data_IF_679470423807
#
_entry.id   IF_679470423807
#
_cell.length_a   1.000
_cell.length_b   1.000
_cell.length_c   1.000
_cell.angle_alpha   90.00
_cell.angle_beta   90.00
_cell.angle_gamma   90.00
#
_symmetry.space_group_name_H-M   'P 1'
#
loop_
_entity.id
_entity.type
_entity.pdbx_description
1 polymer ?
#
# COMPACT_ATOMS: atom_id res chain seq x y z
N UNK A 1 -51.80 -10.45 32.43
CA UNK A 1 -50.12 -10.27 32.81
C UNK A 1 -49.51 -9.51 32.07
N UNK A 2 -49.23 -8.17 31.66
CA UNK A 2 -49.39 -6.95 33.48
C UNK A 2 -48.76 -7.48 34.54
N UNK A 3 -47.60 -6.70 34.56
CA UNK A 3 -46.78 -5.30 34.10
C UNK A 3 -45.09 -5.41 34.47
N UNK A 4 -44.29 -4.58 34.21
CA UNK A 4 -44.54 -2.83 33.81
C UNK A 4 -43.37 -2.53 33.08
N UNK A 5 -43.70 -1.07 32.56
CA UNK A 5 -42.79 0.08 32.00
C UNK A 5 -41.62 -0.29 33.32
N UNK A 6 -40.32 0.12 32.72
CA UNK A 6 -38.99 1.39 33.04
C UNK A 6 -38.48 2.68 32.09
N UNK A 7 -39.21 3.82 32.02
CA UNK A 7 -38.55 4.73 31.65
C UNK A 7 -37.11 5.12 32.33
N UNK A 8 -36.18 6.15 31.45
CA UNK A 8 -35.17 7.04 32.44
C UNK A 8 -33.65 6.42 31.38
N UNK A 9 -33.17 7.00 30.96
CA UNK A 9 -33.33 8.70 30.70
C UNK A 9 -32.75 8.95 29.69
N UNK A 10 -33.39 10.32 28.94
CA UNK A 10 -32.91 10.79 27.80
C UNK A 10 -31.30 12.08 28.23
N UNK A 11 -30.73 11.52 28.04
CA UNK A 11 -29.08 12.32 27.87
C UNK A 11 -28.57 13.20 27.01
N UNK A 12 -29.60 14.30 26.52
CA UNK A 12 -29.16 15.50 25.20
C UNK A 12 -27.35 15.94 25.97
N UNK A 13 -26.61 14.73 25.13
CA UNK A 13 -25.65 15.63 24.95
C UNK A 13 -25.41 16.34 23.64
N UNK A 14 -25.35 17.84 24.45
CA UNK A 14 -24.95 19.15 23.60
C UNK A 14 -23.37 19.03 22.67
N UNK A 15 -23.31 18.65 21.97
CA UNK A 15 -21.65 18.41 21.77
C UNK A 15 -21.65 19.93 21.11
N UNK A 16 -21.29 21.12 21.87
CA UNK A 16 -20.80 22.16 20.76
C UNK A 16 -20.11 21.44 19.70
N UNK A 17 -20.37 22.55 18.48
CA UNK A 17 -19.67 22.36 17.22
C UNK A 17 -18.50 23.46 17.41
N UNK A 18 -17.92 22.83 18.11
CA UNK A 18 -16.22 23.89 17.79
C UNK A 18 -15.50 23.66 16.59
N UNK A 19 -15.56 24.73 15.90
CA UNK A 19 -15.29 25.11 14.06
C UNK A 19 -13.77 25.12 14.82
N UNK A 20 -13.05 24.04 14.72
CA UNK A 20 -11.49 24.53 14.47
C UNK A 20 -11.37 24.76 13.33
N UNK A 21 -10.87 26.18 12.85
CA UNK A 21 -10.09 26.22 12.38
C UNK A 21 -8.35 26.27 12.15
N UNK A 22 -8.53 25.28 11.19
CA UNK A 22 -6.93 24.64 11.05
C UNK A 22 -6.70 25.92 10.25
N UNK A 23 -5.56 26.85 10.94
CA UNK A 23 -4.94 27.11 10.23
C UNK A 23 -3.81 26.70 9.48
N UNK A 24 -4.10 26.81 8.06
CA UNK A 24 -3.16 26.13 6.81
C UNK A 24 -1.93 26.88 7.36
N UNK A 25 -0.99 26.55 7.92
CA UNK A 25 0.16 27.13 8.33
C UNK A 25 1.14 26.66 6.91
N UNK A 26 1.23 27.36 6.46
CA UNK A 26 2.05 27.73 4.97
C UNK A 26 3.14 26.91 4.82
N UNK A 27 3.97 26.10 4.94
CA UNK A 27 5.04 25.39 5.13
C UNK A 27 6.18 26.65 4.86
N UNK A 28 6.72 27.33 6.36
CA UNK A 28 7.76 28.39 6.01
C UNK A 28 8.81 27.36 4.86
N UNK A 29 9.11 28.25 3.90
CA UNK A 29 10.28 27.28 2.54
C UNK A 29 11.99 27.12 3.29
N UNK A 30 11.90 26.08 3.46
CA UNK A 30 13.16 25.54 3.95
C UNK A 30 14.47 25.66 3.63
N UNK A 31 14.47 27.25 3.26
CA UNK A 31 16.00 27.99 2.86
C UNK A 31 16.02 28.30 1.56
N UNK A 32 16.97 29.03 0.71
CA UNK A 32 17.02 29.27 -0.30
C UNK A 32 16.07 28.21 -1.43
N UNK A 33 15.68 29.92 -2.72
CA UNK A 33 15.38 29.01 -3.55
C UNK A 33 15.74 27.63 -4.47
N UNK A 34 15.52 26.59 -5.06
CA UNK A 34 15.94 25.81 -5.96
C UNK A 34 16.61 26.22 -7.37
N UNK A 35 17.98 25.98 -7.11
CA UNK A 35 18.76 26.23 -8.44
C UNK A 35 18.28 25.65 -9.87
N UNK A 36 18.80 25.77 -10.57
CA UNK A 36 18.36 25.45 -11.92
C UNK A 36 18.61 24.05 -12.37
N UNK A 37 20.20 23.91 -11.84
CA UNK A 37 20.64 22.46 -12.13
C UNK A 37 19.83 21.47 -10.34
N UNK A 38 19.85 22.23 -9.67
CA UNK A 38 19.03 21.06 -8.56
C UNK A 38 17.69 20.94 -9.13
N UNK A 39 16.94 21.59 -9.77
CA UNK A 39 15.78 21.77 -10.45
C UNK A 39 15.84 20.06 -11.16
N UNK A 40 16.91 19.96 -11.90
CA UNK A 40 16.88 19.15 -13.20
C UNK A 40 17.18 17.70 -12.66
N UNK A 41 17.73 18.18 -11.48
CA UNK A 41 18.20 16.89 -10.67
C UNK A 41 16.73 16.34 -10.01
N UNK A 42 15.76 17.05 -9.73
CA UNK A 42 14.38 16.77 -9.30
C UNK A 42 13.57 16.56 -9.98
N UNK A 43 13.41 16.90 -11.21
CA UNK A 43 12.82 16.42 -12.55
C UNK A 43 13.09 15.12 -12.98
N UNK A 44 14.37 14.65 -12.90
CA UNK A 44 14.85 13.32 -13.30
C UNK A 44 14.80 12.27 -12.18
N UNK A 45 14.35 12.69 -10.58
CA UNK A 45 13.64 11.55 -10.16
C UNK A 45 11.97 11.23 -9.83
N UNK A 46 11.57 12.69 -10.40
CA UNK A 46 9.98 12.48 -10.42
C UNK A 46 9.29 11.42 -11.30
N UNK A 47 9.87 10.40 -12.60
CA UNK A 47 9.89 9.56 -13.02
C UNK A 47 10.00 8.18 -12.70
N UNK A 48 11.44 8.15 -11.42
CA UNK A 48 11.85 7.17 -10.88
C UNK A 48 10.91 6.65 -9.59
N UNK A 49 10.32 7.89 -8.88
CA UNK A 49 9.08 7.79 -8.25
C UNK A 49 7.84 6.84 -8.36
N UNK A 50 7.59 7.67 -9.77
CA UNK A 50 6.40 6.86 -10.66
C UNK A 50 7.08 5.00 -10.71
N UNK A 51 7.99 5.13 -11.47
CA UNK A 51 8.15 3.84 -11.79
C UNK A 51 7.92 2.81 -10.72
N UNK A 52 8.54 3.48 -9.26
CA UNK A 52 8.17 2.73 -7.72
C UNK A 52 7.05 2.75 -7.36
N UNK A 53 6.17 3.36 -7.78
CA UNK A 53 4.96 3.48 -7.38
C UNK A 53 4.02 2.54 -8.23
N UNK A 54 4.34 2.05 -9.54
CA UNK A 54 3.97 0.81 -10.21
C UNK A 54 4.40 -0.36 -10.26
N UNK A 55 6.27 -0.89 -9.66
CA UNK A 55 6.23 -1.65 -9.09
C UNK A 55 5.55 -2.10 -7.70
N UNK A 56 5.07 -1.40 -7.00
CA UNK A 56 4.39 -1.77 -5.76
C UNK A 56 3.27 -2.08 -6.12
N UNK A 57 2.68 -1.15 -7.14
CA UNK A 57 0.97 -1.67 -7.26
C UNK A 57 0.97 -3.24 -8.11
N UNK A 58 2.21 -3.21 -8.78
CA UNK A 58 2.26 -4.84 -9.16
C UNK A 58 2.38 -6.06 -8.44
N UNK A 59 3.19 -6.01 -7.56
CA UNK A 59 3.22 -6.60 -6.18
C UNK A 59 2.26 -6.58 -5.32
N UNK A 60 1.74 -5.82 -5.34
CA UNK A 60 0.33 -5.62 -4.62
C UNK A 60 -0.81 -7.03 -5.35
N UNK A 61 -0.84 -6.36 -6.60
CA UNK A 61 -1.62 -7.54 -7.61
C UNK A 61 -1.08 -8.76 -7.19
N UNK A 62 0.47 -9.04 -7.56
CA UNK A 62 0.76 -10.47 -7.37
C UNK A 62 0.24 -11.32 -5.98
N UNK A 63 0.38 -10.05 -4.88
CA UNK A 63 -0.18 -10.62 -3.38
C UNK A 63 -1.59 -11.16 -3.25
N UNK A 64 -2.55 -9.99 -4.17
CA UNK A 64 -3.98 -10.85 -3.43
C UNK A 64 -4.14 -11.64 -4.83
N UNK A 65 -3.59 -11.92 -5.85
CA UNK A 65 -3.70 -13.15 -6.77
C UNK A 65 -3.06 -14.49 -6.43
N UNK A 66 -2.17 -14.47 -5.43
CA UNK A 66 -1.81 -15.70 -4.41
C UNK A 66 -3.11 -15.58 -3.76
N UNK A 67 -3.09 -14.86 -2.71
CA UNK A 67 -4.05 -14.85 -1.85
C UNK A 67 -5.56 -15.29 -2.16
N UNK A 68 -5.78 -15.13 -3.18
CA UNK A 68 -7.04 -15.63 -3.85
C UNK A 68 -6.95 -17.07 -4.30
N UNK A 69 -5.95 -17.41 -4.77
CA UNK A 69 -5.03 -18.74 -4.85
C UNK A 69 -5.82 -19.71 -3.65
N UNK A 70 -4.75 -19.33 -2.79
CA UNK A 70 -4.95 -19.76 -1.35
C UNK A 70 -6.20 -20.21 -0.72
N UNK A 71 -7.11 -18.97 -0.83
CA UNK A 71 -8.83 -19.25 -0.63
C UNK A 71 -9.50 -19.88 -1.28
N UNK A 72 -9.44 -20.00 -2.97
CA UNK A 72 -9.64 -21.07 -3.52
C UNK A 72 -9.32 -22.73 -3.15
N UNK A 73 -8.23 -22.62 -3.04
CA UNK A 73 -7.64 -24.30 -2.66
C UNK A 73 -8.27 -24.69 -1.49
N UNK A 74 -7.98 -23.47 -0.29
CA UNK A 74 -8.81 -24.25 0.94
C UNK A 74 -10.43 -24.06 1.09
N UNK A 75 -10.70 -23.69 0.28
CA UNK A 75 -12.34 -23.99 -0.24
C UNK A 75 -12.59 -25.17 -0.91
N UNK A 76 -11.77 -25.60 -1.74
CA UNK A 76 -11.70 -27.46 -2.42
C UNK A 76 -11.62 -28.11 -1.44
N UNK A 77 -10.03 -27.64 -0.65
CA UNK A 77 -9.82 -28.86 0.50
C UNK A 77 -11.16 -29.13 1.20
N UNK A 78 -11.91 -27.88 1.96
CA UNK A 78 -12.92 -27.78 2.79
C UNK A 78 -14.01 -28.63 2.29
N UNK A 79 -14.43 -28.76 1.05
CA UNK A 79 -15.18 -29.37 0.38
C UNK A 79 -15.11 -31.00 0.20
N UNK A 80 -13.77 -31.22 -0.06
CA UNK A 80 -13.02 -32.67 -0.80
C UNK A 80 -13.32 -33.30 1.07
N UNK A 81 -12.74 -32.84 2.44
CA UNK A 81 -12.91 -33.22 3.50
C UNK A 81 -14.43 -33.32 3.97
N UNK A 82 -15.54 -32.64 3.22
CA UNK A 82 -17.01 -33.12 3.54
C UNK A 82 -17.74 -34.02 3.01
N UNK A 83 -17.05 -34.68 1.77
CA UNK A 83 -17.22 -35.72 0.91
C UNK A 83 -16.86 -36.79 0.40
N UNK A 84 -15.24 -37.21 1.36
CA UNK A 84 -14.81 -37.85 1.13
C UNK A 84 -15.10 -39.68 1.91
N UNK A 85 -14.86 -40.60 1.22
CA UNK A 85 -15.03 -41.50 1.47
C UNK A 85 -13.84 -41.91 2.24
N UNK A 86 -13.82 -42.69 3.83
CA UNK A 86 -12.72 -43.52 4.43
C UNK A 86 -12.06 -44.40 3.61
N UNK A 87 -12.68 -44.84 2.19
CA UNK A 87 -12.39 -45.97 2.31
C UNK A 87 -11.49 -45.26 0.97
N UNK A 88 -11.73 -44.54 0.21
CA UNK A 88 -10.99 -43.98 -1.14
C UNK A 88 -9.66 -43.20 -0.67
N UNK A 89 -8.84 -44.39 -1.03
CA UNK A 89 -7.20 -43.88 -0.86
C UNK A 89 -6.86 -43.01 -1.72
N UNK A 90 -7.18 -43.03 -3.26
CA UNK A 90 -6.89 -41.66 -4.27
C UNK A 90 -7.38 -40.77 -3.65
N UNK A 91 -8.84 -40.34 -3.17
CA UNK A 91 -9.18 -39.35 -2.68
C UNK A 91 -8.45 -38.38 -2.03
N UNK A 92 -8.35 -39.62 -0.98
CA UNK A 92 -7.35 -39.45 0.43
C UNK A 92 -6.03 -38.56 0.06
N UNK A 93 -5.10 -39.46 -1.01
CA UNK A 93 -3.72 -38.68 -1.28
C UNK A 93 -3.99 -37.77 -1.83
N UNK A 94 -5.14 -37.33 -2.56
CA UNK A 94 -4.94 -36.09 -3.85
C UNK A 94 -5.67 -35.07 -2.60
N UNK A 95 -6.37 -34.92 -1.70
CA UNK A 95 -6.61 -34.37 -0.52
C UNK A 95 -5.25 -33.95 0.35
N UNK A 96 -4.17 -34.80 0.50
CA UNK A 96 -3.16 -34.50 1.38
C UNK A 96 -1.83 -34.32 0.48
N UNK A 97 -2.02 -34.14 -1.06
CA UNK A 97 -1.57 -32.86 -1.85
C UNK A 97 -2.06 -31.94 -1.90
N UNK A 98 -3.03 -31.80 -1.82
CA UNK A 98 -3.62 -30.19 -2.11
C UNK A 98 -3.58 -29.58 -0.49
N UNK A 99 -3.22 -30.25 0.54
CA UNK A 99 -3.03 -29.43 1.88
C UNK A 99 -1.56 -29.20 1.83
N UNK A 100 -0.64 -30.30 1.36
CA UNK A 100 0.93 -29.50 0.72
C UNK A 100 0.51 -28.46 -0.15
N UNK A 101 0.31 -28.54 -1.03
CA UNK A 101 0.17 -26.96 -2.21
C UNK A 101 -0.11 -25.85 -1.80
N UNK A 102 -1.44 -26.02 -0.43
CA UNK A 102 -1.93 -24.54 0.34
C UNK A 102 -0.92 -24.38 1.27
N UNK A 103 0.03 -25.84 1.79
CA UNK A 103 0.76 -25.15 2.88
C UNK A 103 2.40 -24.51 2.32
N UNK A 104 2.49 -24.78 0.83
CA UNK A 104 3.74 -24.36 0.11
C UNK A 104 3.38 -22.93 -0.18
N UNK A 105 2.34 -22.26 -1.17
CA UNK A 105 1.63 -21.00 -1.64
C UNK A 105 1.70 -20.54 -0.19
N UNK A 106 0.94 -20.48 0.93
CA UNK A 106 1.33 -19.77 2.56
C UNK A 106 2.62 -19.26 2.39
N UNK A 107 3.48 -20.77 2.60
CA UNK A 107 4.97 -19.89 3.23
C UNK A 107 5.44 -19.38 1.65
N UNK A 108 5.47 -19.37 0.70
CA UNK A 108 6.13 -18.30 -0.67
C UNK A 108 5.16 -17.20 -0.41
N UNK A 109 3.75 -17.00 0.25
CA UNK A 109 3.32 -15.62 0.49
C UNK A 109 3.80 -15.23 1.69
N UNK A 110 4.02 -15.54 2.75
CA UNK A 110 4.75 -14.96 4.09
C UNK A 110 6.78 -15.19 3.70
N UNK A 111 7.00 -15.60 3.38
CA UNK A 111 8.70 -15.74 3.14
C UNK A 111 9.32 -14.96 1.81
N UNK A 112 8.56 -14.54 0.71
CA UNK A 112 8.65 -14.12 -0.55
C UNK A 112 7.69 -12.65 -0.33
N UNK A 113 6.58 -13.07 -0.97
CA UNK A 113 5.97 -12.23 -1.67
C UNK A 113 5.24 -11.07 -0.78
N UNK A 114 5.38 -11.23 0.33
CA UNK A 114 4.79 -10.38 1.48
C UNK A 114 6.27 -9.36 1.55
N UNK A 115 7.58 -10.33 1.64
CA UNK A 115 8.62 -9.45 2.41
C UNK A 115 9.02 -8.55 1.21
N UNK A 116 8.84 -8.81 -0.15
CA UNK A 116 9.12 -8.25 -1.85
C UNK A 116 8.19 -7.16 -1.61
N UNK A 117 7.29 -6.92 -1.29
CA UNK A 117 6.43 -6.01 -1.25
C UNK A 117 6.58 -4.90 -0.11
N UNK A 118 6.90 -5.31 0.95
CA UNK A 118 7.26 -4.48 2.01
C UNK A 118 8.87 -3.54 1.75
N UNK A 119 9.60 -4.53 1.52
CA UNK A 119 11.21 -3.77 0.72
C UNK A 119 10.27 -3.02 -0.11
N UNK A 120 10.11 -3.00 -1.36
CA UNK A 120 9.33 -2.01 -2.51
C UNK A 120 8.89 -1.25 -1.86
N UNK A 121 8.05 -1.31 -0.82
CA UNK A 121 7.32 -0.27 -0.37
C UNK A 121 8.44 1.19 0.62
N UNK A 122 9.36 0.36 1.39
CA UNK A 122 10.37 0.57 2.46
C UNK A 122 11.05 1.93 1.25
N UNK A 123 12.14 1.65 0.41
CA UNK A 123 12.57 1.99 -0.76
C UNK A 123 11.40 2.83 -1.28
N UNK A 124 10.79 2.77 -2.01
CA UNK A 124 9.82 3.69 -2.46
C UNK A 124 9.68 5.14 -1.33
N UNK A 125 9.16 4.92 0.14
CA UNK A 125 9.11 5.68 1.34
C UNK A 125 10.51 6.75 1.21
N UNK A 126 11.39 5.70 1.23
CA UNK A 126 12.64 6.45 1.03
C UNK A 126 13.41 7.20 0.32
N UNK A 127 13.01 6.79 -1.24
CA UNK A 127 12.85 8.03 -2.05
C UNK A 127 12.43 9.16 -2.31
N UNK A 128 10.77 8.98 -1.54
CA UNK A 128 9.84 10.21 -1.29
C UNK A 128 10.49 10.84 -0.61
N UNK A 129 10.85 10.67 1.07
CA UNK A 129 11.27 11.48 1.83
C UNK A 129 12.55 12.32 1.18
N UNK A 130 13.36 11.53 0.69
CA UNK A 130 14.60 12.09 0.38
C UNK A 130 14.10 13.15 -1.16
N UNK A 131 12.83 13.35 -1.91
CA UNK A 131 12.54 14.09 -2.92
C UNK A 131 11.94 15.37 -2.29
N UNK A 132 11.20 14.84 -0.86
CA UNK A 132 10.34 16.02 -0.34
C UNK A 132 11.13 16.80 0.13
N UNK A 133 12.81 16.09 0.72
CA UNK A 133 13.54 17.31 1.27
C UNK A 133 14.51 18.00 0.66
N UNK A 134 14.52 17.39 -0.47
CA UNK A 134 15.62 17.89 -1.55
C UNK A 134 14.31 18.85 -2.71
N UNK A 135 13.22 18.69 -2.96
CA UNK A 135 12.51 18.81 -4.17
C UNK A 135 11.32 19.98 -3.75
N UNK A 136 11.31 19.33 -2.61
CA UNK A 136 9.78 19.44 -2.67
C UNK A 136 9.58 21.30 -1.38
N UNK A 137 10.02 20.90 0.02
CA UNK A 137 10.46 22.16 0.88
C UNK A 137 11.03 23.81 0.62
N UNK A 138 11.59 23.87 -0.75
CA UNK A 138 11.98 25.20 -1.09
C UNK A 138 11.36 25.33 -2.66
N UNK A 139 11.13 26.97 -2.60
CA UNK A 139 10.96 27.37 -3.55
C UNK A 139 11.34 27.18 -4.89
N UNK A 140 10.37 26.84 -6.14
CA UNK A 140 10.80 26.59 -7.25
C UNK A 140 10.35 27.70 -7.96
N UNK A 141 10.65 28.56 -8.39
CA UNK A 141 10.76 29.65 -9.49
C UNK A 141 9.98 29.21 -10.69
N UNK A 142 9.09 29.49 -11.49
CA UNK A 142 8.76 29.21 -12.31
C UNK A 142 9.49 29.58 -13.71
N UNK A 143 10.58 30.08 -14.04
CA UNK A 143 11.40 30.35 -14.87
C UNK A 143 12.64 29.27 -15.07
N UNK A 144 13.06 29.14 -13.77
CA UNK A 144 14.05 28.22 -13.53
C UNK A 144 13.73 26.86 -13.63
N UNK A 145 12.52 26.73 -13.37
CA UNK A 145 11.72 25.27 -13.74
C UNK A 145 11.52 25.45 -15.98
N UNK A 146 11.28 26.21 -16.11
CA UNK A 146 11.41 26.10 -17.40
C UNK A 146 13.04 26.06 -18.05
N UNK A 147 13.57 27.12 -17.25
CA UNK A 147 15.29 26.88 -18.02
C UNK A 147 15.87 25.11 -17.42
N UNK A 148 14.88 24.72 -16.65
CA UNK A 148 15.72 23.17 -16.13
C UNK A 148 15.26 22.49 -17.22
N UNK A 149 13.99 22.31 -17.72
CA UNK A 149 13.34 21.38 -18.63
C UNK A 149 13.97 21.66 -20.15
N UNK A 150 14.42 22.63 -20.42
CA UNK A 150 15.43 22.43 -21.49
C UNK A 150 16.42 21.63 -21.61
N UNK A 151 16.57 21.05 -22.82
CA UNK A 151 17.74 20.24 -23.29
C UNK A 151 17.70 18.68 -21.94
N UNK A 152 16.49 18.98 -21.06
CA UNK A 152 16.51 17.83 -19.68
C UNK A 152 16.47 16.09 -20.29
N UNK A 153 18.19 16.00 -19.99
CA UNK A 153 18.46 14.19 -19.89
C UNK A 153 18.72 13.69 -18.81
N UNK A 154 17.38 12.96 -18.62
CA UNK A 154 18.15 12.24 -17.41
C UNK A 154 18.71 11.10 -17.45
N UNK A 155 19.24 10.22 -16.11
CA UNK A 155 20.04 9.19 -16.61
C UNK A 155 18.98 8.46 -16.57
N UNK A 156 19.31 6.97 -17.69
CA UNK A 156 18.63 5.83 -16.98
C UNK A 156 18.71 5.50 -15.93
N UNK A 157 17.59 4.82 -14.95
CA UNK A 157 17.62 4.33 -13.86
C UNK A 157 17.83 2.75 -13.91
#
# INVERSE_FOLDING_TARGET
MTYRFAMITLSALILCSGAAYAQEATPIPAGPALSVDELRGCLCEEPKLEAARQDIAMRRAILDERQAQLTALDGQIAQRRKTLDPNDLIGQELLKNSMAQAAALRDLIQSYVRLSLNQAVSDYNAMASNYTATCVNRPRYAYDVDMAKKDLVCPLP
#
